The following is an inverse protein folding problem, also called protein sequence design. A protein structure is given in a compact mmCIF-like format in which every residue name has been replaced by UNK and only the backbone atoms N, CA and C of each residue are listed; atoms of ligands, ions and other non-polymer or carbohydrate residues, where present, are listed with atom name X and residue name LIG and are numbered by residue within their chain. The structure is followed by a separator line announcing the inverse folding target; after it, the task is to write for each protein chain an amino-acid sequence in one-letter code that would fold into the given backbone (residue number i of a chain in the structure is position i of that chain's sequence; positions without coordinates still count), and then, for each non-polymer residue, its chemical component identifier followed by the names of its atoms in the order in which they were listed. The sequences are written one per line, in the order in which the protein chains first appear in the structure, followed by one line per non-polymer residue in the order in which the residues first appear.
data_IF_283687912826
#
_entry.id   IF_283687912826
#
_cell.length_a   1.000
_cell.length_b   1.000
_cell.length_c   1.000
_cell.angle_alpha   90.00
_cell.angle_beta   90.00
_cell.angle_gamma   90.00
#
_symmetry.space_group_name_H-M   'P 1'
#
loop_
_entity.id
_entity.type
_entity.pdbx_description
1 polymer ?
#
# COMPACT_ATOMS: atom_id res chain seq x y z
N UNK A 1 -8.42 -11.44 -7.76
CA UNK A 1 -6.96 -12.44 -7.63
C UNK A 1 -5.84 -11.05 -7.97
N UNK A 2 -4.95 -11.64 -7.55
CA UNK A 2 -3.80 -10.98 -7.76
C UNK A 2 -3.27 -11.84 -9.10
N UNK A 3 -2.62 -11.12 -10.22
CA UNK A 3 -1.97 -11.00 -11.35
C UNK A 3 -0.70 -10.96 -11.31
N UNK A 4 0.22 -12.18 -11.84
CA UNK A 4 1.77 -12.12 -11.89
C UNK A 4 2.18 -12.33 -12.79
N UNK A 5 3.36 -11.72 -13.70
CA UNK A 5 4.03 -11.77 -14.84
C UNK A 5 4.45 -13.42 -14.71
N UNK A 6 4.95 -13.39 -13.55
CA UNK A 6 5.22 -15.00 -13.77
C UNK A 6 4.32 -16.25 -14.27
N UNK A 7 3.03 -15.76 -14.15
CA UNK A 7 2.22 -16.79 -14.39
C UNK A 7 1.77 -17.17 -16.23
N UNK A 8 2.70 -15.96 -16.66
CA UNK A 8 2.54 -16.22 -18.38
C UNK A 8 4.09 -16.39 -18.82
N UNK A 9 3.94 -17.83 -19.24
CA UNK A 9 5.33 -17.62 -19.84
C UNK A 9 5.94 -17.00 -20.86
N UNK A 10 5.34 -16.61 -21.52
CA UNK A 10 5.74 -15.12 -22.51
C UNK A 10 6.47 -14.42 -21.91
N UNK A 11 5.83 -13.42 -21.01
CA UNK A 11 5.83 -12.40 -20.19
C UNK A 11 7.09 -12.93 -19.47
N UNK A 12 6.86 -13.63 -18.59
CA UNK A 12 8.07 -14.34 -17.32
C UNK A 12 9.47 -14.81 -18.54
N UNK A 13 9.70 -15.01 -19.45
CA UNK A 13 10.91 -14.80 -20.36
C UNK A 13 11.82 -13.95 -20.67
N UNK A 14 10.90 -12.56 -20.40
CA UNK A 14 11.30 -11.51 -20.61
C UNK A 14 10.74 -10.32 -19.65
N UNK A 15 11.24 -10.37 -18.12
CA UNK A 15 10.75 -9.81 -17.48
C UNK A 15 11.48 -9.82 -16.12
N UNK A 16 12.07 -8.77 -15.84
CA UNK A 16 12.44 -8.56 -14.03
C UNK A 16 11.08 -8.70 -13.15
N UNK A 17 10.67 -9.75 -12.46
CA UNK A 17 10.06 -9.47 -11.20
C UNK A 17 10.63 -9.12 -10.20
N UNK A 18 10.08 -7.79 -9.44
CA UNK A 18 10.50 -7.46 -8.45
C UNK A 18 9.72 -7.18 -7.59
N UNK A 19 10.09 -7.58 -6.17
CA UNK A 19 9.73 -7.86 -5.23
C UNK A 19 10.27 -6.99 -3.59
N UNK A 20 9.51 -6.56 -2.56
CA UNK A 20 10.16 -5.89 -1.36
C UNK A 20 9.77 -7.07 -0.41
N UNK A 21 10.31 -7.15 0.60
CA UNK A 21 10.00 -7.69 2.14
C UNK A 21 9.73 -6.59 3.07
N UNK A 22 9.94 -5.55 3.04
CA UNK A 22 9.29 -4.90 3.53
C UNK A 22 8.33 -4.55 4.30
N UNK A 23 6.79 -4.39 3.33
CA UNK A 23 5.84 -4.30 3.90
C UNK A 23 4.88 -5.90 4.07
N UNK A 24 5.51 -6.58 3.33
CA UNK A 24 4.88 -8.03 3.46
C UNK A 24 5.42 -8.50 4.68
N UNK A 25 6.80 -8.04 4.90
CA UNK A 25 6.69 -8.74 6.36
C UNK A 25 7.08 -7.60 7.83
N UNK A 26 6.91 -6.59 7.48
CA UNK A 26 7.14 -5.82 8.83
C UNK A 26 8.36 -4.77 9.13
N UNK A 27 9.31 -5.31 8.01
CA UNK A 27 10.32 -4.63 7.91
C UNK A 27 11.23 -3.80 6.79
N UNK A 28 9.94 -2.89 6.92
CA UNK A 28 10.36 -1.67 6.25
C UNK A 28 11.87 -0.69 5.91
N UNK A 29 12.27 -0.92 7.09
CA UNK A 29 13.46 0.26 7.17
C UNK A 29 14.68 -1.08 7.36
N UNK A 30 14.64 -2.31 7.17
CA UNK A 30 15.65 -3.55 6.41
C UNK A 30 16.23 -3.40 4.93
N UNK A 31 15.18 -3.06 4.15
CA UNK A 31 15.88 -2.41 2.90
C UNK A 31 16.20 -3.53 2.13
N UNK A 32 15.57 -4.54 1.85
CA UNK A 32 15.72 -6.00 1.54
C UNK A 32 14.49 -6.49 0.38
N UNK A 33 14.93 -6.70 -0.84
CA UNK A 33 13.54 -7.42 -1.97
C UNK A 33 14.46 -8.03 -2.26
N UNK A 34 13.66 -8.64 -3.48
CA UNK A 34 14.43 -9.60 -4.54
C UNK A 34 13.96 -9.29 -6.05
N UNK A 35 14.78 -10.04 -6.40
CA UNK A 35 14.29 -10.36 -8.21
C UNK A 35 14.67 -11.38 -8.80
N UNK A 36 13.53 -11.54 -9.64
CA UNK A 36 13.25 -12.93 -9.78
C UNK A 36 13.13 -12.92 -11.91
N UNK A 37 13.84 -13.36 -12.14
CA UNK A 37 13.96 -13.12 -13.67
C UNK A 37 14.66 -14.63 -14.59
N UNK A 38 14.77 -14.60 -15.86
CA UNK A 38 15.51 -15.68 -16.73
C UNK A 38 17.12 -15.56 -16.72
N UNK A 39 17.49 -16.88 -16.52
CA UNK A 39 19.38 -17.04 -16.21
C UNK A 39 19.93 -15.63 -17.34
N UNK A 40 19.45 -15.25 -18.62
CA UNK A 40 19.86 -14.66 -19.46
C UNK A 40 19.91 -13.29 -18.72
N UNK A 41 18.60 -12.83 -18.41
CA UNK A 41 18.56 -11.01 -17.88
C UNK A 41 18.99 -11.21 -16.12
N UNK A 42 18.98 -12.39 -15.90
CA UNK A 42 19.69 -12.32 -13.92
C UNK A 42 21.28 -12.25 -14.23
N UNK A 43 21.67 -12.44 -15.52
CA UNK A 43 23.53 -12.48 -15.44
C UNK A 43 23.96 -10.98 -15.90
N UNK A 44 22.77 -10.58 -16.89
CA UNK A 44 23.07 -8.79 -17.31
C UNK A 44 22.64 -8.05 -15.70
N UNK A 45 21.82 -7.92 -14.80
CA UNK A 45 21.27 -7.52 -13.80
C UNK A 45 22.39 -7.82 -12.75
N UNK A 46 23.19 -8.74 -12.73
CA UNK A 46 24.40 -9.02 -11.84
C UNK A 46 25.74 -8.35 -11.75
N UNK A 47 25.96 -8.03 -13.38
CA UNK A 47 26.57 -7.33 -13.70
C UNK A 47 26.34 -5.66 -13.39
N UNK A 48 25.55 -5.39 -13.63
CA UNK A 48 24.68 -3.54 -13.00
C UNK A 48 24.98 -3.62 -11.55
N UNK A 49 23.96 -4.95 -10.95
CA UNK A 49 23.80 -5.10 -9.46
C UNK A 49 25.39 -4.68 -9.07
N UNK A 50 26.31 -5.18 -9.06
CA UNK A 50 28.12 -5.25 -8.27
C UNK A 50 27.99 -4.07 -8.24
N UNK A 51 28.30 -3.12 -9.40
CA UNK A 51 28.80 -2.27 -8.89
C UNK A 51 27.78 -0.69 -8.73
N UNK A 52 26.60 -0.56 -8.87
CA UNK A 52 25.70 -0.40 -8.14
C UNK A 52 25.12 -0.64 -6.25
N UNK A 53 24.96 -1.34 -5.98
CA UNK A 53 24.80 -2.03 -4.78
C UNK A 53 25.93 -2.57 -3.96
N UNK A 54 26.84 -3.69 -4.99
CA UNK A 54 27.80 -4.30 -4.58
C UNK A 54 27.46 -5.59 -3.57
N UNK A 55 26.53 -5.46 -2.48
CA UNK A 55 25.47 -6.56 -1.45
C UNK A 55 24.65 -6.00 -0.90
N UNK A 56 23.89 -6.63 -0.30
CA UNK A 56 22.75 -6.71 0.67
C UNK A 56 23.42 -6.78 2.08
N UNK A 57 22.95 -6.00 2.96
CA UNK A 57 22.78 -6.59 4.39
C UNK A 57 22.76 -8.05 4.56
N UNK A 58 24.09 -9.00 4.83
CA UNK A 58 23.89 -10.29 5.23
C UNK A 58 22.96 -10.87 5.92
N UNK A 59 23.34 -10.42 7.44
CA UNK A 59 22.52 -10.42 8.81
C UNK A 59 21.02 -10.58 8.09
N UNK A 60 20.35 -10.04 7.65
CA UNK A 60 19.10 -9.26 7.59
C UNK A 60 18.81 -10.70 6.28
N UNK A 61 19.31 -11.05 5.20
CA UNK A 61 19.34 -11.65 4.09
C UNK A 61 18.63 -13.38 5.19
N UNK A 62 19.85 -13.59 6.01
CA UNK A 62 19.61 -14.59 7.18
C UNK A 62 18.34 -15.00 7.65
N UNK A 63 18.30 -13.63 8.45
CA UNK A 63 17.28 -13.67 9.30
C UNK A 63 15.81 -13.46 8.05
N UNK A 64 15.79 -13.91 6.88
CA UNK A 64 14.45 -13.40 6.20
C UNK A 64 14.30 -14.48 5.66
N UNK A 65 15.70 -15.74 5.61
CA UNK A 65 15.51 -16.81 5.10
C UNK A 65 14.88 -17.77 6.18
N UNK A 66 15.38 -17.44 7.19
CA UNK A 66 14.59 -18.79 8.33
C UNK A 66 13.63 -18.41 8.66
N UNK A 67 12.67 -16.96 8.63
CA UNK A 67 11.53 -16.50 8.52
C UNK A 67 10.73 -17.05 7.43
N UNK A 68 11.11 -17.16 6.34
CA UNK A 68 9.98 -17.74 5.26
C UNK A 68 10.14 -19.31 5.08
N UNK A 69 10.88 -20.03 6.11
CA UNK A 69 10.48 -21.54 6.28
C UNK A 69 8.85 -21.93 6.99
N UNK A 70 8.38 -20.67 7.25
CA UNK A 70 6.70 -20.60 7.75
C UNK A 70 6.43 -20.05 6.84
N UNK A 71 5.52 -21.03 5.55
CA UNK A 71 5.08 -20.32 4.54
C UNK A 71 3.58 -19.81 5.02
N UNK A 72 3.06 -20.11 6.55
CA UNK A 72 2.15 -18.61 7.16
C UNK A 72 2.41 -18.09 7.21
N UNK A 73 3.15 -17.25 7.56
CA UNK A 73 3.99 -15.87 7.47
C UNK A 73 3.20 -14.97 6.40
N UNK A 74 3.23 -15.58 5.33
CA UNK A 74 2.46 -14.62 4.30
C UNK A 74 1.12 -15.60 3.04
N UNK A 75 1.26 -16.50 3.70
CA UNK A 75 0.04 -17.18 3.09
C UNK A 75 -1.36 -16.38 3.52
N UNK A 76 -1.31 -16.41 4.80
CA UNK A 76 -2.38 -15.89 6.15
C UNK A 76 -2.59 -14.44 5.59
N UNK A 77 -1.61 -13.73 5.11
CA UNK A 77 -1.98 -11.95 4.83
C UNK A 77 -3.19 -11.55 3.94
N UNK A 78 -3.34 -12.69 2.64
CA UNK A 78 -4.86 -12.34 2.64
C UNK A 78 -5.79 -12.28 2.84
N UNK A 79 -6.27 -13.04 4.02
CA UNK A 79 -6.97 -13.23 4.67
C UNK A 79 -7.33 -12.03 5.56
N UNK A 80 -5.90 -12.16 6.11
CA UNK A 80 -5.52 -10.47 7.34
C UNK A 80 -6.28 -9.25 7.00
N UNK A 81 -5.86 -9.15 5.64
CA UNK A 81 -6.05 -7.90 5.33
C UNK A 81 -7.40 -7.40 4.51
N UNK A 82 -7.77 -8.86 4.02
CA UNK A 82 -9.52 -8.88 3.63
C UNK A 82 -10.15 -8.11 4.90
N UNK A 83 -10.22 -9.06 5.94
CA UNK A 83 -10.70 -8.76 7.71
C UNK A 83 -10.63 -7.43 7.73
N UNK A 84 -9.30 -6.35 7.77
CA UNK A 84 -8.89 -5.35 8.03
C UNK A 84 -9.99 -4.36 7.10
N UNK A 85 -9.95 -4.40 5.65
CA UNK A 85 -10.51 -4.42 5.05
C UNK A 85 -11.90 -3.85 4.52
N UNK A 86 -12.59 -4.90 5.05
CA UNK A 86 -14.16 -5.20 4.99
C UNK A 86 -14.32 -4.49 6.22
N UNK A 87 -13.78 -4.68 7.42
CA UNK A 87 -14.19 -3.88 8.83
C UNK A 87 -14.11 -2.48 8.54
N UNK A 88 -13.51 -1.81 8.20
CA UNK A 88 -12.44 -0.23 7.16
C UNK A 88 -13.77 0.48 6.37
N UNK A 89 -13.89 -0.52 5.84
CA UNK A 89 -15.43 -0.07 4.35
C UNK A 89 -16.36 0.06 4.69
N UNK A 90 -16.86 -1.24 5.60
CA UNK A 90 -18.14 -1.25 6.54
C UNK A 90 -18.15 0.46 7.55
N UNK A 91 -17.02 0.36 7.82
CA UNK A 91 -16.82 1.54 8.85
C UNK A 91 -17.63 2.91 7.91
N UNK A 92 -16.21 3.12 6.99
CA UNK A 92 -16.80 4.22 5.79
C UNK A 92 -17.78 4.45 5.34
N UNK A 93 -18.86 3.26 5.23
CA UNK A 93 -19.91 3.38 4.15
C UNK A 93 -20.71 3.86 5.25
N UNK A 94 -20.60 4.49 6.64
CA UNK A 94 -21.84 4.88 7.33
C UNK A 94 -21.69 6.64 7.51
N UNK A 95 -20.13 6.95 6.47
CA UNK A 95 -20.44 8.38 6.42
C UNK A 95 -20.32 8.95 5.05
N UNK A 96 -20.23 10.24 5.04
CA UNK A 96 -20.47 11.09 3.97
C UNK A 96 -19.05 10.57 2.76
N UNK A 97 -18.38 10.14 2.92
CA UNK A 97 -17.44 9.53 1.91
C UNK A 97 -18.10 8.57 0.57
N UNK A 98 -17.29 8.82 -0.54
CA UNK A 98 -18.14 8.12 -1.84
C UNK A 98 -16.47 7.18 -1.58
N UNK A 99 -17.24 5.40 -1.46
CA UNK A 99 -16.11 4.70 -1.59
C UNK A 99 -15.38 4.45 -2.85
N UNK A 100 -14.34 4.08 -3.11
CA UNK A 100 -13.73 3.60 -4.37
C UNK A 100 -13.29 2.19 -4.28
N UNK A 101 -13.34 1.67 -5.42
CA UNK A 101 -12.89 0.00 -4.92
C UNK A 101 -11.58 -0.25 -5.15
N UNK A 102 -11.21 -1.26 -3.48
CA UNK A 102 -10.53 -1.81 -3.20
C UNK A 102 -10.22 -3.79 -3.72
N UNK A 103 -9.72 -3.36 -4.63
CA UNK A 103 -9.16 -4.92 -4.75
C UNK A 103 -8.07 -5.48 -4.41
N UNK A 104 -7.21 -4.95 -3.72
CA UNK A 104 -5.99 -5.28 -3.07
C UNK A 104 -5.33 -4.39 -2.48
N UNK A 105 -4.09 -4.54 -1.75
CA UNK A 105 -3.58 -3.29 -1.20
C UNK A 105 -3.80 -3.41 0.60
N UNK A 106 -3.54 -2.28 1.32
CA UNK A 106 -3.93 -1.99 2.49
C UNK A 106 -4.26 -0.36 2.35
N UNK A 107 -4.97 0.10 1.04
CA UNK A 107 -5.24 1.32 1.26
C UNK A 107 -6.83 1.35 0.92
N UNK A 108 -7.24 2.35 1.23
CA UNK A 108 -8.84 2.78 0.70
C UNK A 108 -8.67 4.24 0.29
N UNK A 109 -9.26 4.11 -1.06
CA UNK A 109 -8.96 5.32 -1.82
C UNK A 109 -10.72 5.90 -1.58
N UNK A 110 -11.16 7.65 -1.26
CA UNK A 110 -12.51 7.44 -1.07
C UNK A 110 -12.53 8.73 -1.93
N UNK A 111 -13.81 9.58 -2.54
CA UNK A 111 -14.01 10.74 -3.28
C UNK A 111 -14.67 11.72 -1.69
N UNK A 112 -14.39 12.73 -1.39
CA UNK A 112 -15.05 13.60 -0.50
C UNK A 112 -15.80 14.55 -0.76
N UNK A 113 -15.66 14.69 -2.84
CA UNK A 113 -16.43 16.08 -3.45
C UNK A 113 -17.77 16.07 -3.15
N UNK A 114 -18.82 14.92 -2.30
CA UNK A 114 -19.80 14.90 -2.01
C UNK A 114 -20.54 15.31 -0.43
N UNK A 115 -19.18 15.79 0.29
CA UNK A 115 -19.19 16.21 1.50
C UNK A 115 -19.74 17.24 1.49
N UNK A 116 -20.82 17.55 2.11
CA UNK A 116 -21.32 19.25 2.75
C UNK A 116 -21.08 20.17 3.50
N UNK A 117 -19.77 20.50 3.29
CA UNK A 117 -19.01 21.35 4.22
C UNK A 117 -18.10 22.40 3.15
N UNK A 118 -17.79 23.28 3.63
CA UNK A 118 -16.93 24.42 2.92
C UNK A 118 -15.71 23.57 2.64
N UNK A 119 -14.93 22.73 3.85
CA UNK A 119 -13.62 22.38 3.49
C UNK A 119 -13.33 21.22 2.79
N UNK A 120 -14.58 20.49 2.03
CA UNK A 120 -14.54 19.67 0.74
C UNK A 120 -14.27 20.12 -0.45
N UNK A 121 -14.54 21.94 -0.47
CA UNK A 121 -13.79 22.42 -1.84
C UNK A 121 -12.58 22.88 -1.90
N UNK A 122 -11.47 22.73 -0.54
CA UNK A 122 -10.22 22.86 -0.81
C UNK A 122 -9.71 21.55 -1.50
N UNK A 123 -8.82 21.79 -2.14
CA UNK A 123 -7.39 21.22 -2.98
C UNK A 123 -7.06 20.00 -2.02
N UNK A 124 -6.72 18.80 -2.33
CA UNK A 124 -6.61 17.52 -1.75
C UNK A 124 -6.02 17.72 -0.78
N UNK A 125 -4.80 17.91 -1.00
CA UNK A 125 -3.85 18.66 0.10
C UNK A 125 -3.78 19.04 1.27
N UNK A 126 -4.90 20.83 1.36
CA UNK A 126 -5.50 21.68 1.84
C UNK A 126 -6.69 20.38 2.96
N UNK A 127 -7.17 20.01 2.43
CA UNK A 127 -8.04 18.67 3.03
C UNK A 127 -7.47 18.14 3.87
N UNK A 128 -6.46 17.26 3.10
CA UNK A 128 -6.01 16.39 3.99
C UNK A 128 -5.06 16.86 5.31
N UNK A 129 -4.54 18.13 5.55
CA UNK A 129 -3.82 18.57 6.27
C UNK A 129 -5.20 19.43 7.50
N UNK A 130 -6.16 19.96 6.58
CA UNK A 130 -7.38 20.03 7.67
C UNK A 130 -8.08 18.59 8.44
N UNK A 131 -8.45 17.97 7.43
CA UNK A 131 -8.53 16.34 7.88
C UNK A 131 -7.46 16.02 9.55
N UNK A 132 -6.28 16.04 9.16
CA UNK A 132 -5.18 15.93 9.92
C UNK A 132 -5.22 16.95 11.16
N UNK A 133 -5.74 17.79 11.20
CA UNK A 133 -5.52 18.83 12.45
C UNK A 133 -6.91 19.11 13.39
N UNK A 134 -7.83 19.15 12.26
CA UNK A 134 -9.03 19.95 12.93
C UNK A 134 -10.02 18.34 13.52
N UNK A 135 -9.97 17.08 12.60
CA UNK A 135 -10.90 15.94 12.73
C UNK A 135 -9.73 15.05 13.53
N UNK A 136 -8.23 15.20 13.10
CA UNK A 136 -7.65 14.15 13.74
C UNK A 136 -7.21 12.74 13.21
N UNK A 137 -7.88 12.74 11.96
CA UNK A 137 -7.45 11.92 10.88
C UNK A 137 -6.72 11.89 9.58
N UNK A 138 -5.51 11.19 9.88
CA UNK A 138 -4.68 11.35 8.95
C UNK A 138 -5.23 10.48 7.74
N UNK A 139 -4.68 11.31 6.13
CA UNK A 139 -4.56 10.61 4.65
C UNK A 139 -3.88 11.16 3.79
N UNK A 140 -3.69 10.83 2.83
CA UNK A 140 -2.67 10.57 1.73
C UNK A 140 -3.40 12.11 0.60
N UNK A 141 -3.06 13.02 0.32
CA UNK A 141 -3.67 13.40 -1.22
C UNK A 141 -3.82 12.76 -2.48
N UNK A 142 -4.30 11.92 -3.28
CA UNK A 142 -4.03 10.78 -4.54
C UNK A 142 -3.39 11.91 -5.50
N UNK A 143 -3.65 12.89 -5.30
CA UNK A 143 -2.76 14.42 -6.36
C UNK A 143 -1.19 14.40 -6.26
N UNK A 144 -1.14 13.87 -5.57
CA UNK A 144 0.70 14.01 -4.46
C UNK A 144 1.55 13.14 -6.09
N UNK A 145 0.37 11.66 -5.90
CA UNK A 145 1.27 10.96 -7.12
C UNK A 145 1.29 11.10 -8.60
N UNK A 146 0.53 12.46 -9.12
CA UNK A 146 0.51 12.68 -10.54
C UNK A 146 1.61 13.94 -10.74
N UNK A 147 1.66 13.12 -12.12
CA UNK A 147 2.93 15.24 -12.51
C UNK A 147 1.79 16.58 -12.53
N UNK A 148 0.93 16.60 -13.02
CA UNK A 148 -0.05 17.21 -13.20
C UNK A 148 -1.06 17.49 -11.99
N UNK A 149 -1.53 18.85 -11.56
CA UNK A 149 -2.44 19.16 -10.36
C UNK A 149 -3.36 18.61 -10.72
N UNK A 150 -4.04 17.54 -11.20
CA UNK A 150 -5.41 17.10 -11.59
C UNK A 150 -5.79 16.87 -10.13
N UNK A 151 -6.98 17.63 -9.67
CA UNK A 151 -8.12 17.73 -8.55
C UNK A 151 -8.81 16.46 -9.03
N UNK A 152 -8.94 15.38 -8.34
CA UNK A 152 -9.39 14.58 -8.26
C UNK A 152 -10.58 14.28 -6.58
N UNK A 153 -10.40 15.01 -6.09
CA UNK A 153 -10.81 15.09 -5.29
C UNK A 153 -10.76 13.61 -3.98
N UNK A 154 -9.98 12.53 -4.58
CA UNK A 154 -9.07 11.66 -3.80
C UNK A 154 -8.42 11.78 -2.70
N UNK A 155 -8.92 11.19 -1.98
CA UNK A 155 -7.54 10.96 -0.44
C UNK A 155 -7.63 9.67 -0.44
N UNK A 156 -6.16 8.79 0.02
CA UNK A 156 -6.51 7.92 0.44
C UNK A 156 -6.05 7.58 1.97
N UNK A 157 -7.21 6.67 2.67
CA UNK A 157 -6.59 6.12 4.22
C UNK A 157 -5.76 4.90 3.98
N UNK A 158 -4.92 4.40 5.18
CA UNK A 158 -4.29 3.69 5.36
C UNK A 158 -5.52 2.50 6.43
N UNK A 159 -5.02 1.06 6.33
CA UNK A 159 -6.18 0.31 7.05
C UNK A 159 -5.42 -0.36 7.71
N UNK A 160 -3.85 -0.73 7.15
CA UNK A 160 -3.11 -1.64 8.40
C UNK A 160 -2.78 -0.65 9.60
N UNK A 161 -3.75 -1.05 9.98
CA UNK A 161 -3.71 -0.52 11.82
C UNK A 161 -4.35 -1.44 12.44
N UNK A 162 -4.08 -0.73 14.11
CA UNK A 162 -5.31 -2.26 15.08
C UNK A 162 -6.24 -1.51 14.89
N UNK A 163 -7.19 -2.43 14.94
CA UNK A 163 -8.88 -2.20 15.16
C UNK A 163 -9.23 -1.07 16.22
N UNK A 164 -8.62 -0.92 17.45
CA UNK A 164 -9.21 0.45 18.04
C UNK A 164 -8.67 1.68 17.44
N UNK A 165 -7.18 1.47 16.35
CA UNK A 165 -7.12 3.21 16.22
C UNK A 165 -8.07 3.20 14.91
N UNK A 166 -8.55 1.80 13.70
CA UNK A 166 -10.00 2.25 13.16
C UNK A 166 -10.90 2.47 13.51
N UNK A 167 -11.43 2.18 14.58
CA UNK A 167 -12.79 2.67 15.29
C UNK A 167 -12.74 3.88 15.54
N UNK A 168 -11.68 4.64 16.10
CA UNK A 168 -11.43 5.54 16.20
C UNK A 168 -11.74 7.04 15.23
N UNK A 169 -10.77 6.16 14.15
CA UNK A 169 -10.95 7.02 12.95
C UNK A 169 -12.22 7.23 12.43
N UNK A 170 -13.21 6.01 12.33
CA UNK A 170 -14.41 5.97 11.73
C UNK A 170 -15.21 7.12 12.57
N UNK A 171 -15.26 6.83 14.05
CA UNK A 171 -16.09 7.70 14.95
C UNK A 171 -16.03 8.90 14.29
N UNK A 172 -14.59 9.61 14.40
CA UNK A 172 -14.34 11.05 13.51
C UNK A 172 -14.51 10.80 12.88
N UNK A 173 -14.58 10.55 11.66
CA UNK A 173 -15.44 10.43 10.41
C UNK A 173 -16.44 10.87 10.30
N UNK A 174 -17.67 9.73 11.01
CA UNK A 174 -19.03 10.10 11.07
C UNK A 174 -19.46 11.32 11.24
N UNK A 175 -18.85 12.24 11.94
CA UNK A 175 -19.09 13.79 12.30
C UNK A 175 -19.20 15.12 11.38
N UNK A 176 -18.40 14.12 10.33
CA UNK A 176 -18.31 14.95 8.98
C UNK A 176 -19.85 14.72 8.19
#
# INVERSE_FOLDING_TARGET
KHHSVASHPELAARSFLISSFGKTYHVTGWKVGYVAAPPSLTAEFRKVHQFNVFTVNTPMQFGLASYLEDASHYLNLPAFYQSKRDFFRNGLAKTKFKLLPTPGTYFQCVDYSGINIAQAKLPEEEFCKWLTSAIGVAAIPVSAFYADTAESNVIRFCFAKEEATLNAALQRLQSL
#
